data_IF_368013565505
#
_entry.id   IF_368013565505
#
_cell.length_a   1.000
_cell.length_b   1.000
_cell.length_c   1.000
_cell.angle_alpha   90.00
_cell.angle_beta   90.00
_cell.angle_gamma   90.00
#
_symmetry.space_group_name_H-M   'P 1'
#
loop_
_entity.id
_entity.type
_entity.pdbx_description
1 polymer ?
#
# COMPACT_ATOMS: atom_id res chain seq x y z
N UNK A 1 18.98 -0.76 -23.31
CA UNK A 1 18.36 0.63 -23.35
C UNK A 1 18.86 1.26 -21.78
N UNK A 2 19.18 2.80 -21.97
CA UNK A 2 19.40 3.32 -20.83
C UNK A 2 18.46 3.10 -19.71
N UNK A 3 18.35 2.66 -18.38
CA UNK A 3 18.00 2.54 -17.55
C UNK A 3 17.88 4.33 -16.54
N UNK A 4 16.72 5.08 -16.55
CA UNK A 4 17.37 6.28 -15.55
C UNK A 4 16.67 5.82 -14.42
N UNK A 5 17.83 5.11 -13.06
CA UNK A 5 17.32 5.36 -12.06
C UNK A 5 16.74 5.47 -10.90
N UNK A 6 16.96 6.96 -11.20
CA UNK A 6 16.39 7.85 -10.31
C UNK A 6 14.84 8.22 -10.50
N UNK A 7 14.48 8.15 -12.15
CA UNK A 7 13.27 8.21 -12.73
C UNK A 7 12.41 6.77 -12.00
N UNK A 8 12.79 5.69 -12.16
CA UNK A 8 12.75 4.41 -11.63
C UNK A 8 12.12 4.51 -9.94
N UNK A 9 12.82 5.08 -9.54
CA UNK A 9 13.21 5.42 -7.96
C UNK A 9 11.66 6.21 -7.78
N UNK A 10 11.38 7.36 -8.80
CA UNK A 10 10.32 8.12 -8.03
C UNK A 10 8.99 7.62 -8.70
N UNK A 11 8.57 6.86 -9.73
CA UNK A 11 8.02 6.06 -10.22
C UNK A 11 7.67 4.82 -8.91
N UNK A 12 8.15 4.36 -7.79
CA UNK A 12 8.38 3.85 -6.75
C UNK A 12 7.62 4.53 -5.58
N UNK A 13 8.47 5.87 -5.74
CA UNK A 13 7.64 6.54 -4.39
C UNK A 13 6.39 7.01 -4.38
N UNK A 14 5.89 7.35 -5.81
CA UNK A 14 4.88 7.72 -6.35
C UNK A 14 3.52 5.99 -5.83
N UNK A 15 4.09 5.30 -6.29
CA UNK A 15 3.15 3.94 -5.96
C UNK A 15 3.27 3.87 -4.30
N UNK A 16 4.50 4.03 -3.90
CA UNK A 16 4.57 4.26 -2.30
C UNK A 16 3.43 4.91 -1.67
N UNK A 17 3.31 6.21 -1.98
CA UNK A 17 2.40 7.52 -1.68
C UNK A 17 0.82 7.19 -1.96
N UNK A 18 0.67 6.55 -2.70
CA UNK A 18 -0.75 5.76 -2.83
C UNK A 18 -1.06 4.64 -2.50
N UNK A 19 -0.38 3.58 -2.01
CA UNK A 19 -0.88 2.66 -0.98
C UNK A 19 -0.87 2.86 0.57
N UNK A 20 0.17 3.84 1.08
CA UNK A 20 -0.28 5.02 1.76
C UNK A 20 -0.96 5.33 2.43
N UNK A 21 -1.68 5.83 1.37
CA UNK A 21 -2.82 6.70 0.89
C UNK A 21 -4.07 5.59 1.34
N UNK A 22 -4.34 4.81 0.63
CA UNK A 22 -4.96 3.27 0.49
C UNK A 22 -4.59 2.81 1.86
N UNK A 23 -3.99 2.25 2.68
CA UNK A 23 -4.02 1.49 3.76
C UNK A 23 -4.37 2.76 4.83
N UNK A 24 -4.29 3.77 5.27
CA UNK A 24 -4.89 4.91 6.03
C UNK A 24 -6.10 4.66 5.62
N UNK A 25 -7.12 4.90 4.91
CA UNK A 25 -7.93 5.21 4.08
C UNK A 25 -9.32 3.32 4.73
N UNK A 26 -8.50 2.77 4.22
CA UNK A 26 -8.89 1.39 5.11
C UNK A 26 -8.68 1.19 6.89
N UNK A 27 -8.12 1.60 6.89
CA UNK A 27 -7.83 1.96 8.82
C UNK A 27 -9.02 2.94 9.25
N UNK A 28 -9.08 3.70 8.59
CA UNK A 28 -9.93 4.57 9.31
C UNK A 28 -10.68 4.23 9.35
N UNK A 29 -11.38 3.58 8.15
CA UNK A 29 -12.83 3.22 7.58
C UNK A 29 -12.95 1.82 8.87
N UNK A 30 -12.09 1.04 8.93
CA UNK A 30 -12.32 -0.37 9.37
C UNK A 30 -12.10 0.37 11.30
N UNK A 31 -11.89 1.65 11.62
CA UNK A 31 -11.65 1.50 13.30
C UNK A 31 -13.15 2.58 13.56
N UNK A 32 -13.98 2.68 12.94
CA UNK A 32 -15.33 3.22 12.91
C UNK A 32 -15.86 1.85 14.36
N UNK A 33 -16.49 2.80 14.81
CA UNK A 33 -17.14 2.41 16.17
C UNK A 33 -18.29 1.36 15.89
N UNK A 34 -19.14 1.69 15.43
CA UNK A 34 -20.26 0.71 14.36
C UNK A 34 -19.91 0.10 13.23
N UNK A 35 -18.90 -0.36 12.58
CA UNK A 35 -18.34 -0.58 11.55
C UNK A 35 -18.68 -2.01 11.30
N UNK A 36 -18.51 -2.73 12.98
CA UNK A 36 -18.66 -4.57 13.18
C UNK A 36 -20.27 -4.87 12.73
N UNK A 37 -21.28 -4.03 13.21
CA UNK A 37 -22.27 -3.76 13.14
C UNK A 37 -23.08 -3.16 12.14
N UNK A 38 -22.26 -1.74 11.16
CA UNK A 38 -23.46 -1.54 9.95
C UNK A 38 -22.70 -2.10 8.93
N UNK A 39 -21.51 -2.39 8.70
CA UNK A 39 -20.66 -3.02 7.66
C UNK A 39 -21.04 -4.21 7.21
N UNK A 40 -21.79 -4.71 5.96
CA UNK A 40 -21.32 -6.30 5.66
C UNK A 40 -20.30 -7.47 5.99
N UNK A 41 -20.74 -8.11 6.33
CA UNK A 41 -19.69 -9.14 6.63
C UNK A 41 -18.68 -9.31 5.19
N UNK A 42 -19.27 -9.40 4.03
CA UNK A 42 -18.42 -9.34 2.45
C UNK A 42 -17.37 -8.13 2.49
N UNK A 43 -18.16 -7.33 2.66
CA UNK A 43 -17.25 -5.45 2.88
C UNK A 43 -16.17 -5.86 4.03
N UNK A 44 -16.70 -6.29 5.21
CA UNK A 44 -15.57 -6.72 5.94
C UNK A 44 -14.30 -7.33 5.45
N UNK A 45 -14.76 -8.53 5.17
CA UNK A 45 -14.05 -9.59 4.59
C UNK A 45 -12.78 -8.71 3.35
N UNK A 46 -13.60 -8.12 3.14
CA UNK A 46 -12.99 -7.42 1.09
C UNK A 46 -12.04 -6.37 1.58
N UNK A 47 -12.56 -5.33 3.05
CA UNK A 47 -11.58 -4.60 3.25
C UNK A 47 -10.64 -5.00 4.05
N UNK A 48 -10.52 -6.37 4.92
CA UNK A 48 -9.13 -7.32 5.39
C UNK A 48 -8.35 -7.34 4.37
N UNK A 49 -8.73 -8.24 3.55
CA UNK A 49 -8.20 -8.43 2.54
C UNK A 49 -7.33 -7.90 1.56
N UNK A 50 -7.74 -6.32 1.50
CA UNK A 50 -7.56 -5.15 0.86
C UNK A 50 -6.18 -4.51 1.40
N UNK A 51 -6.51 -4.40 2.88
CA UNK A 51 -5.30 -4.09 3.62
C UNK A 51 -4.42 -5.00 3.70
N UNK A 52 -4.20 -6.44 3.87
CA UNK A 52 -3.51 -7.12 3.93
C UNK A 52 -2.58 -7.26 2.80
N UNK A 53 -2.80 -7.25 1.37
CA UNK A 53 -2.66 -7.19 0.19
C UNK A 53 -1.44 -5.77 -0.10
N UNK A 54 -2.32 -4.24 0.60
CA UNK A 54 -1.89 -3.02 0.12
C UNK A 54 -0.49 -3.51 1.27
N UNK A 55 -0.57 -3.80 2.56
CA UNK A 55 0.78 -3.43 3.16
C UNK A 55 2.06 -4.52 3.11
N UNK A 56 1.18 -5.60 2.41
CA UNK A 56 2.40 -6.63 1.64
C UNK A 56 2.93 -6.65 0.34
N UNK A 57 2.05 -5.30 -0.62
CA UNK A 57 2.76 -4.65 -1.31
C UNK A 57 3.96 -3.38 -0.91
N UNK A 58 3.25 -2.75 0.00
CA UNK A 58 3.88 -1.72 0.58
C UNK A 58 5.78 -2.00 1.24
N UNK A 59 5.70 -3.36 1.51
CA UNK A 59 6.71 -3.93 2.18
C UNK A 59 7.69 -4.59 0.89
N UNK A 60 7.16 -5.01 -0.41
CA UNK A 60 7.61 -5.41 -1.08
C UNK A 60 8.76 -4.57 -1.94
N UNK A 61 7.88 -3.13 -2.01
CA UNK A 61 7.84 -2.16 -2.77
C UNK A 61 9.26 -1.44 -2.14
N UNK A 62 8.99 -0.88 -0.65
CA UNK A 62 10.42 -0.93 0.08
C UNK A 62 11.44 -1.74 -0.39
N UNK A 63 11.60 -2.95 -0.15
CA UNK A 63 12.70 -3.77 -0.74
C UNK A 63 13.09 -3.23 -2.24
N UNK A 64 11.91 -3.11 -3.05
CA UNK A 64 12.48 -2.60 -3.78
C UNK A 64 12.97 -1.24 -4.43
N UNK A 65 13.16 -0.65 -3.44
CA UNK A 65 13.39 0.85 -3.89
C UNK A 65 14.54 0.63 -3.21
N UNK A 66 15.03 -0.14 -1.52
CA UNK A 66 16.29 0.09 -1.08
C UNK A 66 17.55 -0.70 -2.07
N UNK A 67 16.68 -1.64 -2.87
CA UNK A 67 17.50 -2.63 -4.05
C UNK A 67 17.82 -1.75 -5.28
N UNK A 68 17.09 -0.69 -5.40
CA UNK A 68 17.56 0.37 -6.89
C UNK A 68 18.50 1.52 -6.05
N UNK A 69 18.23 1.62 -4.45
CA UNK A 69 19.36 2.66 -4.07
C UNK A 69 20.53 2.45 -3.96
N UNK A 70 20.85 0.96 -3.57
CA UNK A 70 22.15 0.17 -3.24
C UNK A 70 22.90 0.16 -4.93
N UNK A 71 21.90 0.31 -6.37
CA UNK A 71 22.46 0.09 -7.33
C UNK A 71 23.17 1.75 -7.82
N UNK A 72 22.75 2.63 -6.95
CA UNK A 72 23.00 3.95 -7.94
C UNK A 72 24.52 4.78 -6.93
#
# INVERSE_FOLDING_TARGET
>A
GLIEPQKELEKLKKKEEQLKSTIQKLEQAMAAKDYSTKVPQDVQTSNTEKLANSEGELERLAEAMEALRLML
#
